data_IF_014611534629
#
_entry.id   IF_014611534629
#
_cell.length_a   1.000
_cell.length_b   1.000
_cell.length_c   1.000
_cell.angle_alpha   90.00
_cell.angle_beta   90.00
_cell.angle_gamma   90.00
#
_symmetry.space_group_name_H-M   'P 1'
#
loop_
_entity.id
_entity.type
_entity.pdbx_description
1 polymer ?
#
# COMPACT_ATOMS: atom_id res chain seq x y z
N UNK A 1 24.96 -6.22 -24.52
CA UNK A 1 23.26 -6.50 -23.17
C UNK A 1 24.32 -5.80 -21.72
N UNK A 2 23.84 -4.49 -22.02
CA UNK A 2 23.42 -3.34 -20.94
C UNK A 2 22.79 -3.64 -19.70
N UNK A 3 23.04 -4.70 -18.62
CA UNK A 3 22.37 -4.69 -17.65
C UNK A 3 21.59 -3.62 -16.85
N UNK A 4 20.60 -3.22 -17.25
CA UNK A 4 19.86 -2.29 -16.35
C UNK A 4 20.31 -2.02 -15.20
N UNK A 5 20.32 -0.75 -14.92
CA UNK A 5 20.53 -0.49 -13.52
C UNK A 5 19.05 -0.25 -12.83
N UNK A 6 18.62 -1.45 -12.15
CA UNK A 6 17.67 -1.78 -11.50
C UNK A 6 17.57 -0.52 -10.49
N UNK A 7 17.01 0.57 -10.34
CA UNK A 7 16.58 1.95 -9.18
C UNK A 7 16.31 0.81 -8.04
N UNK A 8 17.48 1.03 -6.62
CA UNK A 8 16.69 1.04 -5.25
C UNK A 8 15.48 2.13 -5.40
N UNK A 9 14.23 1.09 -5.22
CA UNK A 9 12.96 2.40 -4.65
C UNK A 9 12.72 1.94 -2.84
N UNK A 10 13.32 1.07 -2.11
CA UNK A 10 13.63 1.21 -0.92
C UNK A 10 15.03 0.88 -0.25
N UNK A 11 15.23 1.29 0.73
CA UNK A 11 16.75 0.43 1.57
C UNK A 11 16.46 0.33 3.21
N UNK A 12 16.69 -0.28 3.84
CA UNK A 12 16.26 -0.38 4.86
C UNK A 12 18.25 -0.77 5.68
N UNK A 13 18.92 0.14 6.20
CA UNK A 13 19.93 -0.27 6.77
C UNK A 13 19.78 -0.71 8.56
N UNK A 14 20.35 -1.64 9.10
CA UNK A 14 20.63 -1.88 10.17
C UNK A 14 19.35 -1.41 11.43
N UNK A 15 18.32 -1.66 10.62
CA UNK A 15 17.19 -0.73 11.12
C UNK A 15 16.99 -1.90 12.62
N UNK A 16 16.96 -1.19 13.65
CA UNK A 16 16.50 -1.75 15.14
C UNK A 16 14.79 -1.32 15.24
N UNK A 17 14.37 -1.97 16.04
CA UNK A 17 12.76 -2.32 16.54
C UNK A 17 12.38 -2.74 17.75
N UNK A 18 11.93 -2.49 18.97
CA UNK A 18 11.62 -3.66 19.48
C UNK A 18 10.05 -2.91 20.36
N UNK A 19 9.19 -3.83 20.73
CA UNK A 19 8.15 -3.75 21.77
C UNK A 19 8.20 -4.29 23.00
N UNK A 20 8.69 -3.11 24.35
CA UNK A 20 8.71 -3.00 25.20
C UNK A 20 10.25 -3.96 25.47
N UNK A 21 10.63 -5.03 25.90
CA UNK A 21 11.68 -5.81 25.99
C UNK A 21 11.36 -7.00 24.72
N UNK A 22 11.11 -7.06 23.70
CA UNK A 22 10.90 -8.14 22.81
C UNK A 22 11.43 -7.44 21.44
N UNK A 23 12.67 -7.49 21.07
CA UNK A 23 13.13 -7.11 19.62
C UNK A 23 12.34 -7.56 18.42
N UNK A 24 11.62 -7.16 17.49
CA UNK A 24 11.08 -7.10 16.22
C UNK A 24 11.92 -7.31 14.95
N UNK A 25 13.20 -5.94 15.21
CA UNK A 25 13.89 -5.80 14.35
C UNK A 25 15.38 -6.18 14.95
N UNK A 26 16.12 -6.38 14.64
CA UNK A 26 17.68 -6.87 14.97
C UNK A 26 18.74 -6.23 14.11
N UNK A 27 18.92 -5.51 14.17
CA UNK A 27 20.35 -4.59 12.72
C UNK A 27 19.51 -5.05 11.62
N UNK A 28 18.22 -5.11 11.29
CA UNK A 28 17.56 -5.77 9.87
C UNK A 28 17.74 -4.84 8.94
N UNK A 29 18.34 -5.52 7.62
CA UNK A 29 18.75 -4.74 6.12
C UNK A 29 18.26 -5.35 5.12
N UNK A 30 17.26 -4.47 4.04
CA UNK A 30 16.36 -5.03 3.24
C UNK A 30 16.48 -3.89 2.06
N UNK A 31 16.26 -4.21 0.99
CA UNK A 31 16.79 -3.05 -0.28
C UNK A 31 15.47 -3.94 -1.01
N UNK A 32 15.05 -2.85 -1.65
CA UNK A 32 13.70 -3.14 -2.67
C UNK A 32 14.34 -2.35 -4.39
N UNK A 33 14.27 -2.87 -5.40
CA UNK A 33 14.52 -2.82 -6.54
C UNK A 33 13.58 -2.29 -7.52
N UNK A 34 13.29 -1.36 -8.14
CA UNK A 34 11.88 -1.14 -8.82
C UNK A 34 11.79 -2.62 -10.01
N UNK A 35 10.42 -3.00 -9.50
CA UNK A 35 9.78 -4.08 -10.56
C UNK A 35 9.66 -5.60 -9.58
N UNK A 36 10.54 -5.39 -8.61
CA UNK A 36 10.50 -6.69 -7.60
C UNK A 36 9.57 -6.78 -6.78
N UNK A 37 9.10 -8.34 -6.29
CA UNK A 37 8.43 -8.13 -5.69
C UNK A 37 8.96 -9.40 -4.24
N UNK A 38 8.60 -8.66 -3.35
CA UNK A 38 8.78 -9.53 -2.04
C UNK A 38 8.24 -9.92 -0.76
N UNK A 39 8.24 -11.58 -0.57
CA UNK A 39 7.04 -12.04 0.16
C UNK A 39 7.96 -11.73 1.71
N UNK A 40 6.92 -11.55 2.61
CA UNK A 40 7.28 -11.48 3.97
C UNK A 40 7.04 -12.65 4.68
N UNK A 41 7.61 -13.57 5.18
CA UNK A 41 7.27 -14.79 5.94
C UNK A 41 7.44 -14.72 7.35
N UNK A 42 6.92 -15.45 7.97
CA UNK A 42 7.08 -15.15 9.60
C UNK A 42 5.80 -16.19 10.15
N UNK A 43 6.26 -16.53 11.28
CA UNK A 43 4.85 -16.22 12.38
C UNK A 43 4.14 -15.27 12.74
N UNK A 44 2.98 -15.31 13.68
CA UNK A 44 2.53 -14.28 14.30
C UNK A 44 3.40 -13.29 15.10
N UNK A 45 2.92 -12.46 14.89
CA UNK A 45 4.01 -11.56 16.13
C UNK A 45 5.73 -11.26 16.36
N UNK A 46 6.16 -11.82 15.07
CA UNK A 46 7.57 -11.57 14.64
C UNK A 46 7.51 -10.43 13.65
N UNK A 47 7.28 -9.24 14.18
CA UNK A 47 7.31 -7.95 13.65
C UNK A 47 6.81 -7.45 12.09
N UNK A 48 6.28 -8.40 11.44
CA UNK A 48 6.10 -8.62 9.84
C UNK A 48 5.17 -6.78 9.86
N UNK A 49 4.18 -7.17 10.44
CA UNK A 49 3.20 -5.75 10.23
C UNK A 49 3.76 -4.51 10.74
N UNK A 50 4.58 -4.29 11.82
CA UNK A 50 5.31 -3.56 12.39
C UNK A 50 6.74 -2.87 11.42
N UNK A 51 7.43 -4.06 10.90
CA UNK A 51 7.63 -3.65 9.30
C UNK A 51 7.20 -2.73 8.56
N UNK A 52 5.88 -3.04 8.19
CA UNK A 52 5.47 -2.85 7.39
C UNK A 52 4.42 -0.69 7.31
N UNK A 53 4.29 -0.95 8.69
CA UNK A 53 4.13 0.42 8.86
C UNK A 53 5.58 1.44 9.66
N UNK A 54 6.74 1.18 10.14
CA UNK A 54 7.90 1.59 9.34
C UNK A 54 7.99 1.90 8.08
N UNK A 55 7.80 1.41 7.32
CA UNK A 55 8.26 1.41 5.52
C UNK A 55 7.12 2.73 5.26
N UNK A 56 6.31 2.50 5.88
CA UNK A 56 4.81 3.39 5.31
C UNK A 56 5.08 5.14 6.55
N UNK A 57 5.93 5.15 6.83
CA UNK A 57 6.52 6.31 8.12
C UNK A 57 4.97 6.22 9.13
N UNK A 58 4.06 5.09 9.17
CA UNK A 58 3.08 5.09 10.71
C UNK A 58 3.73 4.23 11.66
N UNK A 59 5.39 4.49 11.92
CA UNK A 59 6.19 3.61 13.03
C UNK A 59 7.29 4.37 12.94
N UNK A 60 8.58 4.86 13.98
CA UNK A 60 9.29 4.79 13.69
C UNK A 60 10.30 4.29 13.71
N UNK A 61 11.85 3.89 13.38
CA UNK A 61 12.86 2.66 13.76
C UNK A 61 13.43 3.47 15.20
N UNK A 62 13.79 2.48 15.91
CA UNK A 62 14.30 2.72 17.38
C UNK A 62 15.92 3.27 17.38
N UNK A 63 16.60 2.76 15.90
CA UNK A 63 17.51 2.39 15.45
C UNK A 63 18.00 2.44 14.03
N UNK A 64 18.68 2.99 13.20
CA UNK A 64 19.14 2.60 11.67
C UNK A 64 18.37 3.42 11.27
N UNK A 65 18.21 2.98 9.59
CA UNK A 65 18.05 4.26 8.63
C UNK A 65 16.77 3.57 7.89
N UNK A 66 15.62 3.91 7.49
CA UNK A 66 15.00 3.93 6.59
C UNK A 66 15.14 4.77 5.01
N UNK A 67 15.24 4.64 3.40
CA UNK A 67 15.92 5.53 2.62
C UNK A 67 14.50 5.30 1.26
N UNK A 68 13.92 6.33 1.16
CA UNK A 68 13.03 6.45 0.20
C UNK A 68 13.21 7.24 -1.13
N UNK A 69 13.78 7.23 -2.09
CA UNK A 69 14.10 8.08 -3.26
C UNK A 69 12.78 9.21 -3.07
N UNK A 70 13.18 10.29 -3.38
CA UNK A 70 11.87 11.20 -3.99
C UNK A 70 10.91 10.55 -4.60
N UNK A 71 10.09 10.88 -4.81
CA UNK A 71 8.59 10.78 -5.94
C UNK A 71 8.66 9.31 -5.80
N UNK A 72 9.07 8.79 -4.59
CA UNK A 72 8.27 6.74 -4.48
C UNK A 72 7.32 7.02 -3.49
N UNK A 73 5.95 6.65 -3.81
CA UNK A 73 4.79 6.84 -3.31
C UNK A 73 4.58 5.48 -2.85
N UNK A 74 4.47 5.07 -1.18
CA UNK A 74 4.09 4.23 -0.49
C UNK A 74 2.97 3.42 -0.34
N UNK A 75 2.49 3.08 -0.33
CA UNK A 75 0.49 2.45 0.16
C UNK A 75 0.75 1.09 0.70
N UNK A 76 -0.01 1.72 2.01
CA UNK A 76 -0.43 -0.01 2.53
C UNK A 76 -1.44 -0.41 2.16
N UNK A 77 -2.21 -1.32 2.15
CA UNK A 77 -3.39 -2.02 2.01
C UNK A 77 -4.01 -2.88 3.23
N UNK A 78 -4.48 -2.30 4.31
CA UNK A 78 -4.82 -3.11 5.66
C UNK A 78 -5.18 -4.02 5.47
N UNK A 79 -5.31 -5.20 6.28
CA UNK A 79 -5.93 -6.88 6.52
C UNK A 79 -7.36 -6.38 6.46
N UNK A 80 -7.65 -5.65 7.07
CA UNK A 80 -9.39 -5.32 7.17
C UNK A 80 -9.52 -3.86 6.61
N UNK A 81 -9.68 -3.60 5.07
CA UNK A 81 -9.74 -2.07 4.96
C UNK A 81 -10.98 -1.73 5.30
N UNK A 82 -11.04 -0.34 5.66
CA UNK A 82 -12.29 0.46 6.14
C UNK A 82 -12.76 0.93 4.88
N UNK A 83 -13.45 1.10 4.05
CA UNK A 83 -13.99 1.77 2.88
C UNK A 83 -15.29 2.90 3.66
N UNK A 84 -14.81 4.16 2.90
CA UNK A 84 -15.85 4.99 3.13
C UNK A 84 -17.50 4.70 2.94
N UNK A 85 -18.32 4.93 3.77
CA UNK A 85 -20.07 4.96 3.59
C UNK A 85 -20.28 5.50 2.11
N UNK A 86 -20.54 4.69 1.27
CA UNK A 86 -21.48 5.24 0.24
C UNK A 86 -22.28 4.31 -0.69
N UNK A 87 -23.17 4.86 -1.37
CA UNK A 87 -23.93 4.17 -1.91
C UNK A 87 -23.50 2.99 -3.11
N UNK A 88 -22.64 3.20 -3.83
CA UNK A 88 -21.48 2.42 -4.82
C UNK A 88 -20.30 1.90 -4.34
N UNK A 89 -19.57 0.64 -4.69
CA UNK A 89 -18.32 0.74 -4.43
C UNK A 89 -17.13 2.14 -4.91
N UNK A 90 -17.71 2.42 -5.95
CA UNK A 90 -16.54 3.49 -7.07
C UNK A 90 -16.79 4.60 -6.04
N UNK A 91 -18.32 5.50 -5.74
CA UNK A 91 -18.46 6.32 -5.12
C UNK A 91 -17.07 6.44 -3.55
N UNK A 92 -17.41 5.00 -3.21
CA UNK A 92 -16.52 4.88 -1.75
C UNK A 92 -15.05 4.89 -2.00
N UNK A 93 -14.65 4.01 -2.94
CA UNK A 93 -13.14 4.45 -3.75
C UNK A 93 -13.02 5.73 -3.91
N UNK A 94 -13.59 6.74 -4.93
CA UNK A 94 -13.41 7.84 -4.64
C UNK A 94 -13.19 9.06 -3.97
N UNK A 95 -14.08 8.05 -2.97
CA UNK A 95 -13.56 9.12 -1.57
C UNK A 95 -12.53 9.10 -0.88
N UNK A 96 -12.21 7.62 -0.92
CA UNK A 96 -11.05 6.67 0.04
C UNK A 96 -9.47 7.33 -0.89
N UNK A 97 -9.65 7.28 -1.79
CA UNK A 97 -8.70 8.37 -2.75
C UNK A 97 -8.46 9.08 -2.35
N UNK A 98 -9.26 10.38 -2.09
CA UNK A 98 -9.37 11.83 -2.10
C UNK A 98 -9.42 12.48 -3.41
N UNK A 99 -10.24 12.00 -4.56
CA UNK A 99 -9.86 12.28 -5.97
C UNK A 99 -11.04 13.52 -6.30
N UNK A 100 -11.85 13.52 -5.18
CA UNK A 100 -12.64 14.74 -5.25
C UNK A 100 -11.82 15.93 -4.89
N UNK A 101 -10.96 16.14 -4.11
CA UNK A 101 -10.27 16.95 -3.12
C UNK A 101 -8.98 17.42 -4.76
N UNK A 102 -8.79 16.69 -5.75
CA UNK A 102 -8.21 17.31 -6.84
C UNK A 102 -8.55 18.10 -7.76
N UNK A 103 -7.94 19.33 -7.73
CA UNK A 103 -8.07 20.47 -8.88
C UNK A 103 -7.93 20.13 -10.08
N UNK A 104 -6.91 19.47 -10.79
CA UNK A 104 -6.64 19.17 -12.21
C UNK A 104 -7.84 17.91 -12.83
N UNK A 105 -8.61 18.40 -13.91
CA UNK A 105 -9.63 17.19 -13.94
C UNK A 105 -9.03 16.58 -14.45
N UNK A 106 -8.17 16.65 -15.60
CA UNK A 106 -7.02 16.00 -16.22
C UNK A 106 -6.51 14.85 -15.48
N UNK A 107 -5.88 14.92 -14.35
CA UNK A 107 -5.37 14.05 -13.39
C UNK A 107 -6.32 13.23 -12.83
N UNK A 108 -7.28 14.36 -12.14
CA UNK A 108 -8.88 12.98 -11.32
C UNK A 108 -9.20 12.13 -12.46
N UNK A 109 -9.71 12.71 -14.01
CA UNK A 109 -10.19 11.61 -14.72
C UNK A 109 -9.26 10.16 -15.05
N UNK A 110 -7.52 10.73 -15.48
CA UNK A 110 -6.83 9.41 -15.51
C UNK A 110 -6.68 8.29 -14.21
N UNK A 111 -6.65 9.08 -12.76
CA UNK A 111 -7.05 7.89 -11.70
C UNK A 111 -8.41 7.37 -11.64
N UNK A 112 -9.65 8.46 -11.42
CA UNK A 112 -10.41 7.26 -12.00
C UNK A 112 -10.55 6.71 -12.98
N UNK A 113 -9.97 6.61 -14.40
CA UNK A 113 -9.96 5.65 -15.52
C UNK A 113 -8.67 4.38 -15.31
N UNK A 114 -7.98 4.87 -14.58
CA UNK A 114 -7.39 3.90 -13.56
C UNK A 114 -7.66 2.85 -12.91
N UNK A 115 -8.56 3.59 -11.71
CA UNK A 115 -9.45 2.46 -10.99
C UNK A 115 -10.48 1.68 -11.67
N UNK A 116 -11.20 2.06 -12.64
CA UNK A 116 -11.99 1.37 -13.29
C UNK A 116 -11.46 0.14 -13.70
N UNK A 117 -10.46 -0.25 -14.71
CA UNK A 117 -8.95 -0.69 -15.25
C UNK A 117 -8.70 -1.87 -13.81
N UNK A 118 -8.65 -1.49 -13.01
CA UNK A 118 -8.29 -2.30 -11.79
C UNK A 118 -8.96 -2.85 -11.69
N UNK A 119 -10.61 -2.24 -10.89
CA UNK A 119 -11.41 -3.18 -10.52
C UNK A 119 -12.01 -4.31 -11.38
N UNK A 120 -11.94 -4.06 -12.96
CA UNK A 120 -12.30 -4.64 -13.42
C UNK A 120 -11.46 -6.06 -13.55
N UNK A 121 -10.00 -6.18 -13.26
CA UNK A 121 -9.14 -6.44 -13.58
C UNK A 121 -9.40 -7.61 -12.62
N UNK A 122 -9.21 -7.14 -11.30
CA UNK A 122 -9.83 -7.66 -9.61
C UNK A 122 -11.15 -7.84 -10.08
N UNK A 123 -12.42 -8.09 -11.29
CA UNK A 123 -13.35 -8.78 -10.62
C UNK A 123 -14.02 -8.12 -9.93
N UNK A 124 -14.34 -6.58 -10.30
CA UNK A 124 -15.09 -6.21 -8.68
C UNK A 124 -16.07 -5.19 -9.58
N UNK A 125 -17.61 -4.97 -9.10
CA UNK A 125 -18.78 -4.87 -9.84
C UNK A 125 -18.46 -3.08 -8.99
N UNK A 126 -18.08 -1.72 -10.14
CA UNK A 126 -18.14 -0.80 -9.62
C UNK A 126 -19.59 -0.40 -8.75
N UNK A 127 -20.19 -0.72 -9.67
CA UNK A 127 -21.67 -0.11 -9.27
C UNK A 127 -22.95 -1.30 -7.72
N UNK A 128 -21.77 -1.96 -7.10
CA UNK A 128 -22.17 -2.55 -6.47
C UNK A 128 -22.65 -2.11 -4.60
N UNK A 129 -23.50 -2.48 -4.75
CA UNK A 129 -24.17 -1.86 -3.15
C UNK A 129 -23.20 -2.22 -1.98
N UNK A 130 -22.37 -1.25 -1.09
CA UNK A 130 -21.58 -1.01 -0.25
C UNK A 130 -21.78 -1.80 0.83
N UNK A 131 -23.39 -2.38 1.30
CA UNK A 131 -24.12 -2.89 1.76
C UNK A 131 -23.46 -4.18 1.99
N UNK A 132 -23.39 -4.69 0.61
CA UNK A 132 -23.72 -6.71 0.75
C UNK A 132 -21.90 -6.81 0.04
N UNK A 133 -20.98 -5.74 -0.33
CA UNK A 133 -19.64 -6.32 -0.26
C UNK A 133 -19.19 -7.15 0.68
N UNK A 134 -19.07 -8.78 0.20
CA UNK A 134 -17.85 -9.63 1.26
C UNK A 134 -16.75 -8.64 1.83
N UNK A 135 -16.06 -9.32 2.37
CA UNK A 135 -14.88 -8.50 3.21
C UNK A 135 -13.33 -9.21 1.82
N UNK A 136 -13.78 -9.90 1.05
CA UNK A 136 -12.70 -10.61 -0.03
C UNK A 136 -12.97 -9.59 -0.92
N UNK A 137 -14.36 -8.98 -1.22
CA UNK A 137 -14.29 -7.65 -2.95
C UNK A 137 -13.98 -6.46 -1.94
N UNK A 138 -13.83 -5.87 -0.13
CA UNK A 138 -13.92 -4.58 0.29
C UNK A 138 -12.29 -5.00 0.37
N UNK A 139 -11.39 -6.23 0.48
CA UNK A 139 -9.88 -6.26 0.32
C UNK A 139 -9.05 -6.23 -1.08
N UNK A 140 -10.02 -6.44 -2.35
CA UNK A 140 -9.91 -6.36 -3.46
C UNK A 140 -10.11 -4.73 -4.00
N UNK A 141 -10.84 -4.43 -3.79
CA UNK A 141 -11.12 -2.71 -4.12
C UNK A 141 -10.56 -1.66 -3.34
N UNK A 142 -9.55 -1.71 -2.15
CA UNK A 142 -8.71 -1.31 -1.41
C UNK A 142 -7.52 -1.51 -2.51
N UNK A 143 -6.82 -2.72 -3.00
CA UNK A 143 -6.08 -2.96 -3.95
C UNK A 143 -5.97 -2.37 -4.67
N UNK A 144 -7.52 -2.53 -5.66
CA UNK A 144 -7.79 -1.63 -6.95
C UNK A 144 -7.57 -0.11 -6.59
N UNK A 145 -7.89 0.06 -5.55
CA UNK A 145 -7.41 1.92 -5.22
C UNK A 145 -5.74 2.23 -5.11
N UNK A 146 -5.04 1.20 -4.10
CA UNK A 146 -3.38 1.01 -4.18
C UNK A 146 -3.16 1.10 -5.60
N UNK A 147 -3.54 0.39 -6.10
CA UNK A 147 -2.71 0.19 -8.09
C UNK A 147 -3.07 1.40 -8.65
N UNK A 148 -4.34 2.00 -8.50
CA UNK A 148 -4.69 3.05 -9.35
C UNK A 148 -3.97 4.56 -9.31
N UNK A 149 -2.99 4.48 -7.60
CA UNK A 149 -2.60 5.79 -6.81
C UNK A 149 -1.42 5.57 -7.58
#
# INVERSE_FOLDING_TARGET
MTAGHLSTILSIDNAELAYGLHPLLDRASLTVTQGERIGLIGRNGTGKSSLLRVITGLAPLDDGALRLPDGVRVILVEQEPELPPAATLRESLVLRGGFDAIHDDKERWRLEARLSEFAHRLQLNEDADMARLSGGERNRAALALALAM
#
